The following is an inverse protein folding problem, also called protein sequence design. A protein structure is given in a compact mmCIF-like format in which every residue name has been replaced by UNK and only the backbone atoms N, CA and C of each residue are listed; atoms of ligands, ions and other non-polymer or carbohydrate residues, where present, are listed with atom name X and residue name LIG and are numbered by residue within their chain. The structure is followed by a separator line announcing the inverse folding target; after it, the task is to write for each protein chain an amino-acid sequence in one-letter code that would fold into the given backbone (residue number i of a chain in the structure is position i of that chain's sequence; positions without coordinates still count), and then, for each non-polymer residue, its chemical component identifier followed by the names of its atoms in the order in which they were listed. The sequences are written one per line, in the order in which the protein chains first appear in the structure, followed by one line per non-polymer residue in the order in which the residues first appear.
data_IF_896315628317
#
_entry.id   IF_896315628317
#
_cell.length_a   1.000
_cell.length_b   1.000
_cell.length_c   1.000
_cell.angle_alpha   90.00
_cell.angle_beta   90.00
_cell.angle_gamma   90.00
#
_symmetry.space_group_name_H-M   'P 1'
#
loop_
_entity.id
_entity.type
_entity.pdbx_description
1 polymer ?
#
# COMPACT_ATOMS: atom_id res chain seq x y z
N UNK A 1 14.44 10.25 -2.61
CA UNK A 1 15.78 10.71 -2.61
C UNK A 1 16.86 9.63 -2.23
N UNK A 2 17.93 9.67 -2.93
CA UNK A 2 19.03 8.85 -2.07
C UNK A 2 19.51 10.10 -1.15
N UNK A 3 20.19 10.30 0.06
CA UNK A 3 20.48 11.43 0.53
C UNK A 3 22.22 11.46 0.83
N UNK A 4 22.74 10.15 -0.15
CA UNK A 4 24.27 10.37 -0.12
C UNK A 4 24.58 11.08 -1.39
N UNK A 5 25.61 12.38 -0.99
CA UNK A 5 26.28 12.85 -1.82
C UNK A 5 27.05 12.66 -2.85
N UNK A 6 26.13 13.04 -4.63
CA UNK A 6 26.52 12.33 -5.43
C UNK A 6 25.98 11.09 -6.14
N UNK A 7 25.29 10.58 -5.52
CA UNK A 7 24.44 9.40 -5.33
C UNK A 7 24.11 8.90 -6.68
N UNK A 8 22.73 10.32 -6.77
CA UNK A 8 21.88 10.63 -7.60
C UNK A 8 22.39 11.09 -9.24
N UNK A 9 23.64 11.69 -9.31
CA UNK A 9 24.27 12.01 -10.33
C UNK A 9 24.97 10.96 -10.88
N UNK A 10 25.64 9.89 -10.14
CA UNK A 10 26.15 9.04 -10.21
C UNK A 10 25.74 7.87 -11.08
N UNK A 11 23.92 7.97 -10.80
CA UNK A 11 23.35 6.84 -10.94
C UNK A 11 22.65 7.30 -12.21
N UNK A 12 22.35 8.66 -12.58
CA UNK A 12 22.64 9.11 -13.82
C UNK A 12 22.79 9.11 -14.83
N UNK A 13 24.57 9.07 -14.54
CA UNK A 13 25.40 9.27 -15.45
C UNK A 13 25.80 7.34 -15.99
N UNK A 14 25.30 6.83 -15.42
CA UNK A 14 25.36 5.02 -15.09
C UNK A 14 24.81 4.76 -16.25
N UNK A 15 22.96 5.46 -16.34
CA UNK A 15 21.99 5.38 -17.12
C UNK A 15 22.24 5.43 -18.40
N UNK A 16 23.00 6.88 -18.49
CA UNK A 16 22.74 7.74 -19.44
C UNK A 16 24.12 7.07 -20.48
N UNK A 17 25.10 6.17 -19.83
CA UNK A 17 26.46 5.57 -20.33
C UNK A 17 26.81 6.39 -21.31
N UNK A 18 27.41 7.83 -21.29
CA UNK A 18 27.92 9.01 -22.23
C UNK A 18 29.65 8.71 -21.72
N UNK A 19 29.73 8.21 -22.68
CA UNK A 19 31.60 7.76 -22.86
C UNK A 19 32.13 9.01 -22.70
N UNK A 20 31.70 10.58 -22.90
CA UNK A 20 32.31 12.02 -22.34
C UNK A 20 32.37 12.27 -21.17
N UNK A 21 31.04 11.88 -20.06
CA UNK A 21 30.89 12.51 -18.93
C UNK A 21 30.74 11.28 -18.13
N UNK A 22 31.72 10.01 -18.17
CA UNK A 22 31.86 8.87 -17.00
C UNK A 22 31.46 9.07 -15.81
N UNK A 23 30.26 8.04 -15.60
CA UNK A 23 30.06 7.84 -13.98
C UNK A 23 31.40 7.33 -12.78
N UNK A 24 31.89 8.45 -12.36
CA UNK A 24 32.83 8.42 -11.23
C UNK A 24 32.65 8.06 -9.84
N UNK A 25 32.35 7.35 -9.08
CA UNK A 25 32.68 6.67 -7.46
C UNK A 25 32.94 7.49 -6.58
N UNK A 26 34.38 8.19 -7.04
CA UNK A 26 34.76 9.25 -6.19
C UNK A 26 33.99 10.25 -5.80
N UNK A 27 32.95 10.81 -6.97
CA UNK A 27 31.95 11.55 -6.36
C UNK A 27 31.02 11.09 -5.52
N UNK A 28 30.91 9.99 -5.41
CA UNK A 28 29.78 9.22 -3.84
C UNK A 28 30.38 9.19 -2.79
N UNK A 29 29.82 9.71 -2.18
CA UNK A 29 29.70 10.09 -0.31
C UNK A 29 29.78 8.81 0.40
N UNK A 30 30.24 7.42 -0.17
CA UNK A 30 30.42 6.52 0.22
C UNK A 30 31.70 5.73 0.13
N UNK A 31 32.60 5.81 0.93
CA UNK A 31 34.02 5.41 1.49
C UNK A 31 34.74 4.45 1.90
N UNK A 32 35.54 3.72 1.83
CA UNK A 32 36.03 3.04 2.27
C UNK A 32 37.45 3.90 2.92
N UNK A 33 37.29 4.00 4.47
CA UNK A 33 38.23 4.86 5.05
C UNK A 33 39.06 4.02 6.20
N UNK A 34 40.53 3.97 6.50
CA UNK A 34 41.80 3.11 7.33
C UNK A 34 41.60 4.05 8.94
N UNK A 35 41.66 3.19 9.85
CA UNK A 35 41.40 4.58 10.93
C UNK A 35 42.40 2.86 12.10
N UNK A 36 43.47 3.31 12.26
CA UNK A 36 43.72 2.52 13.48
C UNK A 36 44.16 0.62 12.78
N UNK A 37 43.92 0.86 11.36
CA UNK A 37 44.67 -0.88 11.06
C UNK A 37 42.78 -1.27 11.06
N UNK A 38 41.81 -0.67 11.37
CA UNK A 38 40.77 -1.24 11.06
C UNK A 38 39.45 -0.38 9.96
N UNK A 39 39.19 -0.97 9.02
CA UNK A 39 38.32 -0.45 7.86
C UNK A 39 36.98 0.06 8.48
N UNK A 40 36.71 1.19 8.02
CA UNK A 40 35.25 1.84 8.32
C UNK A 40 34.60 2.00 7.11
N UNK A 41 33.23 1.72 6.54
CA UNK A 41 32.92 3.00 5.99
C UNK A 41 32.25 3.54 5.95
N UNK A 42 32.61 5.03 5.31
CA UNK A 42 31.82 6.28 5.73
C UNK A 42 31.18 6.75 4.91
N UNK A 43 29.57 7.31 5.32
CA UNK A 43 29.31 8.08 4.41
C UNK A 43 28.89 9.62 4.90
N UNK A 44 28.70 10.16 3.46
CA UNK A 44 28.67 11.68 3.29
C UNK A 44 27.11 12.08 2.99
N UNK A 45 26.41 12.90 3.65
CA UNK A 45 24.88 12.67 3.41
C UNK A 45 24.78 14.40 2.82
N UNK A 46 24.07 14.82 1.84
CA UNK A 46 23.83 15.84 1.13
C UNK A 46 22.90 16.68 2.43
N UNK A 47 22.29 16.46 3.19
CA UNK A 47 21.95 17.05 4.42
C UNK A 47 21.93 16.55 5.84
N UNK A 48 21.84 17.54 6.64
CA UNK A 48 22.38 16.59 8.11
C UNK A 48 21.23 16.08 8.45
N UNK A 49 21.98 14.80 9.15
CA UNK A 49 21.34 13.54 9.83
C UNK A 49 21.76 13.25 11.28
N UNK A 50 20.82 13.39 11.79
CA UNK A 50 20.78 12.78 13.30
C UNK A 50 21.42 11.73 13.28
N UNK A 51 22.05 11.18 14.65
CA UNK A 51 22.45 9.58 14.99
C UNK A 51 21.47 8.78 14.53
N UNK A 52 20.12 9.02 14.89
CA UNK A 52 19.18 7.59 14.72
C UNK A 52 18.43 7.92 13.24
N UNK A 53 18.55 9.09 12.75
CA UNK A 53 18.58 9.05 11.47
C UNK A 53 19.47 8.15 10.24
N UNK A 54 20.76 8.70 10.73
CA UNK A 54 21.56 7.28 9.89
C UNK A 54 21.40 5.86 10.25
N UNK A 55 20.62 5.49 11.63
CA UNK A 55 20.86 4.12 12.01
C UNK A 55 19.51 3.68 11.11
N UNK A 56 18.38 4.63 11.19
CA UNK A 56 17.37 3.87 10.56
C UNK A 56 17.15 3.71 8.95
N UNK A 57 18.06 4.88 8.58
CA UNK A 57 18.50 4.63 7.08
C UNK A 57 19.34 3.20 6.91
N UNK A 58 20.19 3.37 7.69
CA UNK A 58 21.34 2.37 7.36
C UNK A 58 20.39 0.65 7.78
N UNK A 59 19.29 0.72 8.45
CA UNK A 59 18.17 -0.60 8.27
C UNK A 59 17.15 -0.68 7.07
N UNK A 60 17.45 0.16 6.08
CA UNK A 60 16.47 0.02 4.81
C UNK A 60 16.94 -1.42 3.82
N UNK A 61 15.75 -2.22 3.57
CA UNK A 61 16.32 -2.84 2.79
C UNK A 61 17.14 -2.70 1.17
N UNK A 62 16.84 -2.06 1.07
CA UNK A 62 17.74 -1.19 -0.42
C UNK A 62 18.99 -1.27 -0.30
N UNK A 63 19.51 -0.79 0.97
CA UNK A 63 20.70 -0.64 1.21
C UNK A 63 21.96 -1.75 1.81
N UNK A 64 21.18 -3.01 2.16
CA UNK A 64 21.94 -4.38 2.15
C UNK A 64 23.09 -4.54 1.17
N UNK A 65 23.87 -4.78 1.63
CA UNK A 65 25.41 -5.53 0.72
C UNK A 65 24.61 -6.71 0.04
N UNK A 66 25.15 -6.50 -1.08
CA UNK A 66 25.41 -7.63 -1.90
C UNK A 66 26.84 -8.17 -2.10
N UNK A 67 27.13 -9.50 -2.16
CA UNK A 67 28.11 -10.18 -2.74
C UNK A 67 28.79 -10.05 -4.27
N UNK A 68 29.75 -8.93 -4.00
CA UNK A 68 30.02 -8.49 -5.17
C UNK A 68 30.91 -9.81 -6.30
N UNK A 69 31.89 -10.90 -5.44
CA UNK A 69 32.08 -11.98 -6.09
C UNK A 69 30.88 -13.00 -6.55
N UNK A 70 29.50 -13.09 -5.97
CA UNK A 70 28.87 -13.87 -6.52
C UNK A 70 28.24 -13.07 -7.55
N UNK A 71 28.02 -11.71 -7.73
CA UNK A 71 27.43 -11.35 -8.78
C UNK A 71 27.91 -11.42 -9.79
N UNK A 72 29.71 -11.15 -9.74
CA UNK A 72 30.23 -10.97 -11.30
C UNK A 72 30.66 -12.98 -11.26
N UNK A 73 30.31 -13.63 -10.87
CA UNK A 73 30.56 -15.04 -10.98
C UNK A 73 29.61 -15.11 -12.17
N UNK A 74 30.49 -16.77 -13.35
CA UNK A 74 29.42 -16.55 -14.75
C UNK A 74 28.33 -16.92 -14.38
N UNK A 75 27.31 -16.42 -15.39
CA UNK A 75 26.25 -17.11 -15.33
C UNK A 75 25.25 -16.47 -14.10
N UNK A 76 26.24 -15.56 -13.11
CA UNK A 76 24.86 -15.03 -12.03
C UNK A 76 24.43 -13.81 -12.67
N UNK A 77 25.03 -12.81 -12.56
CA UNK A 77 24.53 -11.19 -12.43
C UNK A 77 23.43 -10.90 -13.19
N UNK A 78 22.90 -11.45 -14.50
CA UNK A 78 21.52 -11.32 -14.65
C UNK A 78 20.74 -12.10 -14.16
N UNK A 79 20.89 -12.71 -13.01
CA UNK A 79 19.59 -13.61 -12.31
C UNK A 79 20.25 -13.94 -11.00
N UNK A 80 21.12 -12.73 -10.56
CA UNK A 80 21.37 -12.77 -9.31
C UNK A 80 19.89 -12.78 -8.23
N UNK A 81 20.04 -13.10 -7.16
CA UNK A 81 18.51 -13.29 -6.43
C UNK A 81 17.09 -14.02 -6.86
N UNK A 82 17.61 -14.90 -7.86
CA UNK A 82 16.14 -15.60 -8.39
C UNK A 82 16.44 -16.98 -7.35
N UNK A 83 17.16 -17.47 -7.29
CA UNK A 83 17.49 -18.87 -6.06
C UNK A 83 18.27 -18.74 -5.42
N UNK A 84 18.26 -19.62 -4.14
CA UNK A 84 19.15 -19.88 -3.13
C UNK A 84 20.45 -19.34 -3.87
N UNK A 85 20.68 -20.57 -4.81
CA UNK A 85 22.27 -20.82 -4.74
C UNK A 85 23.02 -19.02 -5.38
N UNK A 86 22.49 -18.34 -6.56
CA UNK A 86 22.97 -17.17 -6.99
C UNK A 86 22.31 -16.04 -6.07
N UNK A 87 22.44 -16.19 -4.63
CA UNK A 87 21.88 -15.06 -3.61
C UNK A 87 22.86 -15.27 -2.32
N UNK A 88 23.38 -14.09 -2.01
CA UNK A 88 24.25 -14.25 -0.81
C UNK A 88 23.66 -14.12 0.17
N UNK A 89 24.04 -14.64 1.54
CA UNK A 89 22.99 -13.99 2.59
C UNK A 89 24.01 -13.71 3.78
N UNK A 90 23.55 -12.44 4.65
CA UNK A 90 24.67 -12.00 5.61
C UNK A 90 23.43 -11.87 6.69
N UNK A 91 22.18 -12.06 7.08
CA UNK A 91 21.93 -12.21 8.20
C UNK A 91 21.30 -13.76 8.91
N UNK A 92 20.65 -13.67 10.25
CA UNK A 92 20.58 -14.91 10.82
C UNK A 92 20.40 -16.25 10.21
N UNK A 93 19.27 -15.83 9.00
CA UNK A 93 18.81 -17.12 8.29
C UNK A 93 19.49 -16.95 6.56
N UNK A 94 20.05 -18.02 6.28
CA UNK A 94 20.10 -18.61 4.67
C UNK A 94 18.52 -19.12 4.65
N UNK A 95 18.33 -18.79 2.68
CA UNK A 95 17.47 -19.30 2.23
C UNK A 95 17.86 -20.88 1.79
N UNK A 96 17.06 -21.36 2.03
CA UNK A 96 17.91 -22.94 1.66
C UNK A 96 16.66 -23.79 0.48
N UNK A 97 15.43 -23.36 0.64
CA UNK A 97 14.85 -23.78 -0.26
C UNK A 97 13.91 -22.72 -1.09
N UNK A 98 13.29 -22.88 -2.48
CA UNK A 98 12.13 -22.24 -2.71
C UNK A 98 11.37 -23.05 -4.09
N UNK A 99 10.31 -22.71 -3.56
CA UNK A 99 9.51 -23.45 -4.80
C UNK A 99 8.14 -22.32 -5.09
N UNK A 100 8.31 -21.48 -6.16
CA UNK A 100 7.56 -20.72 -6.54
C UNK A 100 6.19 -21.14 -6.68
N UNK A 101 5.34 -20.25 -5.80
CA UNK A 101 4.01 -20.32 -5.42
C UNK A 101 3.77 -21.22 -4.57
N UNK A 102 4.80 -21.63 -3.99
CA UNK A 102 4.69 -23.08 -2.74
C UNK A 102 4.97 -22.81 -1.15
N UNK A 103 6.50 -22.77 -1.71
CA UNK A 103 7.29 -22.56 -0.26
C UNK A 103 8.33 -22.10 0.01
N UNK A 104 8.84 -21.22 0.93
CA UNK A 104 10.18 -20.60 1.35
C UNK A 104 10.38 -21.69 2.37
N UNK A 105 11.72 -21.94 2.37
CA UNK A 105 12.30 -22.70 3.42
C UNK A 105 13.66 -22.05 4.19
N UNK A 106 13.89 -21.19 4.91
CA UNK A 106 14.95 -21.20 5.76
C UNK A 106 15.48 -21.96 6.88
N UNK A 107 16.78 -21.95 6.67
CA UNK A 107 17.58 -22.21 7.94
C UNK A 107 18.54 -21.44 8.38
N UNK A 108 18.78 -22.10 9.45
CA UNK A 108 19.86 -20.77 10.61
C UNK A 108 21.24 -20.54 9.68
N UNK A 109 22.24 -19.67 9.64
CA UNK A 109 23.10 -19.04 8.96
C UNK A 109 24.31 -19.40 10.13
N UNK A 110 25.07 -20.43 9.75
CA UNK A 110 26.29 -20.90 10.61
C UNK A 110 27.31 -19.85 10.77
N UNK A 111 27.33 -18.29 9.43
CA UNK A 111 28.11 -17.20 9.40
C UNK A 111 27.71 -16.06 10.00
N UNK A 112 26.97 -16.30 10.37
CA UNK A 112 26.34 -15.11 11.16
C UNK A 112 26.98 -14.71 12.02
N UNK A 113 27.57 -13.56 12.35
CA UNK A 113 28.40 -12.84 13.58
C UNK A 113 27.94 -13.69 14.95
N UNK A 114 27.04 -13.44 15.27
CA UNK A 114 25.85 -13.60 16.51
C UNK A 114 24.73 -14.79 16.60
N UNK A 115 25.43 -15.97 16.11
CA UNK A 115 24.35 -17.37 16.22
C UNK A 115 23.86 -17.75 16.88
N UNK A 116 23.69 -17.21 18.43
CA UNK A 116 23.13 -17.19 19.61
C UNK A 116 22.04 -16.43 19.79
N UNK A 117 22.18 -15.32 18.85
CA UNK A 117 20.77 -13.98 18.74
C UNK A 117 19.37 -14.69 18.84
N UNK A 118 19.05 -15.81 18.28
CA UNK A 118 17.95 -15.99 17.86
C UNK A 118 17.76 -18.35 18.21
N UNK A 119 17.02 -17.99 18.94
CA UNK A 119 16.54 -19.42 19.37
C UNK A 119 16.01 -20.58 18.33
N UNK A 120 15.50 -19.55 17.40
CA UNK A 120 14.92 -20.89 16.02
C UNK A 120 15.65 -21.19 14.78
N UNK A 121 15.84 -22.32 14.29
CA UNK A 121 16.55 -23.08 13.85
C UNK A 121 16.28 -22.73 12.21
N UNK A 122 14.89 -22.19 11.96
CA UNK A 122 14.70 -22.01 10.26
C UNK A 122 13.60 -21.29 10.51
N UNK A 123 12.89 -21.11 9.21
CA UNK A 123 11.30 -20.80 8.85
C UNK A 123 10.86 -21.56 8.00
N UNK A 124 9.39 -21.43 7.98
CA UNK A 124 8.97 -22.50 6.96
C UNK A 124 8.11 -21.77 6.75
N UNK A 125 7.58 -20.96 5.26
CA UNK A 125 6.32 -20.21 4.42
C UNK A 125 5.86 -20.83 3.60
N UNK A 126 4.40 -21.41 3.83
CA UNK A 126 3.56 -21.72 2.60
C UNK A 126 2.44 -20.95 1.96
N UNK A 127 2.43 -20.96 0.59
CA UNK A 127 1.84 -20.06 0.16
C UNK A 127 0.46 -20.94 -0.16
N UNK A 128 -0.54 -20.42 0.76
CA UNK A 128 -2.05 -21.42 0.23
C UNK A 128 -2.49 -20.07 -0.05
N UNK A 129 -3.31 -20.33 -0.86
CA UNK A 129 -4.12 -18.81 -1.62
C UNK A 129 -5.40 -18.14 -1.10
N UNK A 130 -5.86 -19.41 0.07
CA UNK A 130 -7.48 -19.07 0.58
C UNK A 130 -6.95 -18.75 2.05
N UNK A 131 -7.63 -17.74 2.77
CA UNK A 131 -7.55 -17.45 4.00
C UNK A 131 -8.46 -18.83 5.24
N UNK A 132 -9.48 -19.04 4.48
CA UNK A 132 -10.00 -20.35 4.89
C UNK A 132 -8.80 -21.44 5.16
N UNK A 133 -8.24 -21.63 3.87
CA UNK A 133 -7.47 -22.94 3.56
C UNK A 133 -6.07 -22.89 4.50
N UNK A 134 -5.88 -21.76 4.71
CA UNK A 134 -4.54 -21.30 5.87
C UNK A 134 -4.84 -21.68 7.03
N UNK A 135 -6.54 -20.92 7.58
CA UNK A 135 -6.51 -21.39 9.00
C UNK A 135 -6.99 -22.91 8.99
N UNK A 136 -7.73 -23.74 8.09
CA UNK A 136 -7.51 -25.47 8.33
C UNK A 136 -6.35 -25.69 8.59
N UNK A 137 -5.71 -25.36 8.03
CA UNK A 137 -3.58 -25.44 8.34
C UNK A 137 -3.47 -25.43 9.26
N UNK A 138 -3.89 -24.56 10.19
CA UNK A 138 -2.97 -23.85 11.45
C UNK A 138 -4.15 -24.69 12.52
N UNK A 139 -5.26 -24.69 12.01
CA UNK A 139 -5.96 -26.11 12.67
C UNK A 139 -5.65 -27.47 13.35
N UNK A 140 -4.83 -27.59 11.77
CA UNK A 140 -4.34 -28.94 11.32
C UNK A 140 -3.27 -29.04 12.83
N UNK A 141 -2.34 -27.71 12.71
CA UNK A 141 -0.91 -27.88 13.05
C UNK A 141 -0.03 -28.34 11.83
N UNK A 142 -0.30 -27.62 10.70
CA UNK A 142 0.59 -27.27 9.73
C UNK A 142 1.29 -26.58 9.95
N UNK A 143 0.67 -25.44 10.47
CA UNK A 143 1.00 -23.54 10.83
C UNK A 143 1.20 -23.54 11.99
N UNK A 144 2.06 -22.37 12.37
CA UNK A 144 1.82 -22.01 13.58
C UNK A 144 1.62 -20.36 14.12
N UNK A 145 1.13 -19.92 13.01
CA UNK A 145 0.76 -18.33 13.01
C UNK A 145 -0.41 -18.68 11.79
N UNK A 146 -1.39 -17.87 11.88
CA UNK A 146 -2.20 -17.13 11.31
C UNK A 146 -3.25 -16.60 11.05
N UNK A 147 -3.47 -15.49 10.22
CA UNK A 147 -4.96 -14.33 9.82
C UNK A 147 -6.28 -14.90 10.59
N UNK A 148 -7.07 -14.98 11.26
CA UNK A 148 -8.25 -15.43 11.63
C UNK A 148 -9.39 -14.70 10.63
N UNK A 149 -9.73 -15.79 9.51
CA UNK A 149 -10.83 -15.38 9.06
C UNK A 149 -12.20 -14.63 8.86
N UNK A 150 -12.36 -13.52 8.26
CA UNK A 150 -13.10 -12.47 8.78
C UNK A 150 -14.80 -13.80 9.29
N UNK A 151 -14.81 -14.75 7.97
CA UNK A 151 -16.14 -16.08 8.54
C UNK A 151 -15.80 -16.59 9.70
N UNK A 152 -14.98 -16.64 10.14
CA UNK A 152 -14.56 -17.16 11.28
C UNK A 152 -14.30 -16.55 12.47
N UNK A 153 -14.18 -15.31 12.01
CA UNK A 153 -13.97 -14.30 13.42
C UNK A 153 -14.74 -14.91 14.79
N UNK A 154 -16.16 -14.72 14.73
CA UNK A 154 -17.72 -14.94 15.89
C UNK A 154 -17.05 -15.78 16.84
N UNK A 155 -16.63 -17.35 15.81
CA UNK A 155 -16.34 -18.88 16.29
C UNK A 155 -14.44 -18.39 17.29
N UNK A 156 -13.87 -17.47 17.06
CA UNK A 156 -12.53 -17.31 17.32
C UNK A 156 -12.03 -16.43 17.86
N UNK A 157 -13.17 -15.24 18.15
CA UNK A 157 -13.00 -13.98 18.98
C UNK A 157 -12.35 -13.80 20.53
N UNK A 158 -13.34 -14.94 21.31
CA UNK A 158 -12.99 -15.67 22.51
C UNK A 158 -12.00 -16.09 22.50
N UNK A 159 -10.68 -16.97 21.37
CA UNK A 159 -9.75 -18.02 21.56
C UNK A 159 -8.52 -17.33 22.28
N UNK A 160 -7.75 -18.15 22.94
CA UNK A 160 -6.73 -17.69 24.11
C UNK A 160 -5.69 -16.99 23.72
N UNK A 161 -5.51 -17.97 22.35
CA UNK A 161 -4.42 -18.36 21.39
C UNK A 161 -4.43 -16.76 20.59
N UNK A 162 -5.69 -16.32 20.14
CA UNK A 162 -6.03 -14.78 19.19
C UNK A 162 -4.68 -13.60 20.29
N UNK A 163 -4.06 -13.20 19.06
CA UNK A 163 -3.73 -11.78 19.41
C UNK A 163 -3.77 -10.72 18.55
N UNK A 164 -4.09 -9.18 19.09
CA UNK A 164 -4.28 -8.72 18.13
C UNK A 164 -2.89 -7.46 17.44
N UNK A 165 -2.91 -7.47 16.64
CA UNK A 165 -1.67 -6.72 16.33
C UNK A 165 -2.21 -5.14 15.45
N UNK A 166 -1.80 -4.17 15.86
CA UNK A 166 -2.48 -3.22 15.03
C UNK A 166 -1.70 -3.14 13.55
N UNK A 167 -2.53 -3.00 12.81
CA UNK A 167 -1.94 -3.24 11.23
C UNK A 167 -0.89 -1.95 10.73
N UNK A 168 -0.01 -2.31 10.01
CA UNK A 168 1.15 -1.70 9.22
C UNK A 168 0.19 -1.10 8.34
N UNK A 169 -0.62 -0.99 7.86
CA UNK A 169 -1.15 -0.79 6.82
C UNK A 169 -2.46 0.16 6.65
N UNK A 170 -2.75 1.06 6.22
CA UNK A 170 -3.79 1.51 6.25
C UNK A 170 -4.80 1.33 4.21
N UNK A 171 -5.69 0.67 4.65
CA UNK A 171 -6.54 0.45 3.20
C UNK A 171 -7.28 1.73 2.79
N UNK A 172 -7.27 2.28 1.55
CA UNK A 172 -7.75 3.59 1.14
C UNK A 172 -8.57 3.18 -0.10
N UNK A 173 -9.29 4.32 -0.37
CA UNK A 173 -9.86 4.38 -1.98
C UNK A 173 -9.34 5.12 -2.21
N UNK A 174 -8.62 4.77 -3.62
CA UNK A 174 -8.29 5.80 -5.00
C UNK A 174 -9.38 6.09 -5.37
N UNK A 175 -9.16 7.61 -5.77
CA UNK A 175 -10.37 8.29 -6.72
C UNK A 175 -9.57 8.76 -8.17
N UNK A 176 -10.39 8.07 -9.41
CA UNK A 176 -9.57 9.09 -10.51
C UNK A 176 -10.50 10.40 -10.89
N UNK A 177 -9.96 11.64 -10.08
CA UNK A 177 -10.63 12.69 -10.17
C UNK A 177 -10.00 13.64 -11.72
N UNK A 178 -9.53 12.54 -12.66
CA UNK A 178 -8.84 13.37 -13.97
C UNK A 178 -10.22 13.96 -14.79
N UNK A 179 -11.14 13.63 -14.35
CA UNK A 179 -12.56 14.71 -15.04
C UNK A 179 -12.78 14.46 -16.56
N UNK A 180 -11.62 14.86 -16.83
CA UNK A 180 -11.66 14.75 -18.54
C UNK A 180 -10.79 13.96 -19.25
N UNK A 181 -11.30 13.64 -20.28
CA UNK A 181 -10.28 12.90 -21.61
C UNK A 181 -8.60 13.49 -22.02
N UNK A 182 -9.04 15.15 -21.77
CA UNK A 182 -7.37 15.47 -22.09
C UNK A 182 -6.26 15.29 -20.78
N UNK A 183 -7.12 15.24 -19.23
CA UNK A 183 -6.19 15.14 -18.52
C UNK A 183 -5.90 13.67 -18.04
N UNK A 184 -6.85 12.48 -18.25
CA UNK A 184 -6.49 11.81 -18.62
C UNK A 184 -4.98 10.98 -19.26
N UNK A 185 -5.08 11.71 -20.78
CA UNK A 185 -4.22 11.43 -21.26
C UNK A 185 -2.94 12.21 -21.12
N UNK A 186 -2.79 12.97 -20.74
CA UNK A 186 -1.70 13.78 -20.48
C UNK A 186 -0.86 13.06 -19.29
N UNK A 187 -1.49 12.24 -18.08
CA UNK A 187 -1.09 11.01 -17.43
C UNK A 187 -0.50 9.90 -17.87
N UNK A 188 -1.71 9.77 -18.77
CA UNK A 188 -1.70 7.90 -18.93
C UNK A 188 -1.95 8.28 -20.66
N UNK A 189 -0.80 8.14 -20.84
CA UNK A 189 -1.40 8.38 -22.92
C UNK A 189 -2.07 7.07 -23.12
N UNK A 190 -3.11 7.30 -24.08
CA UNK A 190 -3.95 6.15 -24.33
C UNK A 190 -3.45 5.12 -25.35
N UNK A 191 -2.07 5.35 -26.62
CA UNK A 191 -1.33 4.48 -27.03
C UNK A 191 -0.34 3.52 -26.17
N UNK A 192 -0.15 3.96 -25.00
CA UNK A 192 0.82 3.63 -23.98
C UNK A 192 -0.13 2.46 -22.76
N UNK A 193 -0.86 2.90 -22.51
CA UNK A 193 -1.77 2.84 -21.27
C UNK A 193 -3.20 2.08 -21.94
N UNK A 194 -3.61 2.52 -22.54
CA UNK A 194 -5.36 2.16 -23.20
C UNK A 194 -6.40 3.44 -23.03
N UNK A 195 -7.15 2.98 -23.85
CA UNK A 195 -8.20 4.25 -23.93
C UNK A 195 -9.36 3.88 -22.63
N UNK A 196 -8.92 4.88 -21.82
CA UNK A 196 -10.03 5.23 -20.42
C UNK A 196 -10.42 6.25 -20.52
N UNK A 197 -11.79 6.86 -20.36
CA UNK A 197 -12.66 8.07 -20.14
C UNK A 197 -13.28 8.02 -19.01
N UNK A 198 -12.42 8.99 -18.05
CA UNK A 198 -12.85 9.33 -16.45
C UNK A 198 -14.36 9.75 -16.45
N UNK A 199 -14.38 9.37 -15.11
CA UNK A 199 -16.23 9.93 -15.11
C UNK A 199 -15.79 11.63 -14.33
N UNK A 200 -16.53 12.20 -15.12
CA UNK A 200 -16.33 13.80 -14.65
C UNK A 200 -16.81 13.97 -13.58
N UNK A 201 -18.15 13.44 -12.50
CA UNK A 201 -18.44 13.53 -11.57
C UNK A 201 -16.90 13.70 -10.25
N UNK A 202 -16.19 12.51 -10.62
CA UNK A 202 -14.89 12.73 -9.73
C UNK A 202 -14.14 13.56 -9.61
N UNK A 203 -14.15 14.36 -10.29
CA UNK A 203 -13.13 15.49 -10.53
C UNK A 203 -13.56 16.98 -9.88
N UNK A 204 -14.95 16.60 -8.92
CA UNK A 204 -15.29 17.63 -8.35
C UNK A 204 -14.68 17.48 -7.09
N UNK A 205 -14.64 18.58 -6.28
CA UNK A 205 -14.19 18.58 -4.95
C UNK A 205 -15.00 18.36 -3.69
N UNK A 206 -16.34 18.69 -4.44
CA UNK A 206 -18.10 18.28 -3.29
C UNK A 206 -17.99 16.74 -3.36
N UNK A 207 -18.07 16.15 -4.85
CA UNK A 207 -18.25 14.83 -4.44
C UNK A 207 -16.84 13.88 -4.34
N UNK A 208 -15.60 14.46 -4.12
CA UNK A 208 -14.62 13.65 -3.29
C UNK A 208 -14.71 14.02 -1.57
N UNK A 209 -15.56 14.71 -1.38
CA UNK A 209 -15.65 15.17 0.11
C UNK A 209 -17.46 13.89 0.31
N UNK A 210 -18.21 13.77 -0.74
CA UNK A 210 -19.02 13.06 -0.34
C UNK A 210 -18.24 11.39 -0.31
N UNK A 211 -17.56 11.02 -1.00
CA UNK A 211 -17.02 9.62 -1.06
C UNK A 211 -16.71 9.78 0.34
N UNK A 212 -15.92 10.66 0.74
CA UNK A 212 -14.98 10.68 2.30
C UNK A 212 -16.11 10.49 3.17
N UNK A 213 -17.46 11.13 3.11
CA UNK A 213 -18.44 11.43 4.34
C UNK A 213 -19.41 9.91 4.14
N UNK A 214 -19.36 9.14 2.85
CA UNK A 214 -20.29 8.50 2.68
C UNK A 214 -19.78 6.84 3.70
N UNK A 215 -18.24 7.09 4.03
CA UNK A 215 -18.24 5.74 4.43
C UNK A 215 -18.20 5.92 5.99
N UNK A 216 -19.41 4.57 6.84
CA UNK A 216 -19.22 4.40 7.95
C UNK A 216 -17.56 3.58 8.12
N UNK A 217 -16.49 4.33 8.73
CA UNK A 217 -15.49 3.47 8.91
C UNK A 217 -15.70 2.41 10.41
N UNK A 218 -16.44 2.85 11.58
CA UNK A 218 -16.52 1.66 12.66
C UNK A 218 -17.66 0.84 12.03
N UNK A 219 -18.42 0.70 11.49
CA UNK A 219 -19.26 -0.34 11.17
C UNK A 219 -18.49 -1.29 9.97
N UNK A 220 -17.56 -0.25 9.19
CA UNK A 220 -16.86 -0.82 8.05
C UNK A 220 -16.09 -1.81 8.95
N UNK A 221 -15.07 -1.56 10.00
CA UNK A 221 -14.26 -2.18 10.62
C UNK A 221 -14.50 -3.13 11.24
N UNK A 222 -15.25 -3.40 12.26
CA UNK A 222 -15.67 -3.71 13.26
C UNK A 222 -17.08 -4.58 12.88
N UNK A 223 -18.02 -4.80 12.37
CA UNK A 223 -19.08 -5.61 11.67
C UNK A 223 -19.07 -6.29 10.55
N UNK A 224 -18.29 -5.39 9.73
CA UNK A 224 -18.09 -6.22 7.75
C UNK A 224 -16.94 -6.90 7.96
N UNK A 225 -16.15 -6.04 8.40
CA UNK A 225 -14.46 -6.93 8.25
C UNK A 225 -13.64 -7.56 8.98
N UNK A 226 -14.51 -6.86 10.37
CA UNK A 226 -14.37 -7.54 11.83
C UNK A 226 -12.57 -8.05 12.73
N UNK A 227 -12.13 -8.03 11.50
CA UNK A 227 -10.42 -7.88 11.78
C UNK A 227 -9.93 -7.05 11.33
N UNK A 228 -10.03 -5.82 11.33
CA UNK A 228 -9.82 -4.64 11.32
C UNK A 228 -9.96 -3.35 11.60
N UNK A 229 -9.01 -2.33 11.99
CA UNK A 229 -9.03 -1.30 12.88
C UNK A 229 -9.80 0.07 12.14
N UNK A 230 -10.79 1.29 13.16
CA UNK A 230 -11.12 2.13 11.96
C UNK A 230 -10.29 3.16 11.85
N UNK A 231 -10.22 3.89 10.47
CA UNK A 231 -8.81 4.76 10.32
C UNK A 231 -9.23 6.08 9.10
N UNK A 232 -9.10 6.86 10.13
CA UNK A 232 -9.58 8.06 9.38
C UNK A 232 -8.54 9.34 8.60
N UNK A 233 -7.21 8.40 8.93
CA UNK A 233 -5.73 8.90 8.57
C UNK A 233 -5.16 8.49 7.69
N UNK A 234 -4.93 8.77 6.63
CA UNK A 234 -4.04 7.80 5.30
C UNK A 234 -3.07 7.08 6.35
N UNK A 235 -2.53 7.02 6.96
CA UNK A 235 -1.69 6.57 7.78
C UNK A 235 -1.78 5.99 9.13
N UNK A 236 -0.96 4.56 9.23
CA UNK A 236 -1.49 4.51 10.30
C UNK A 236 -0.60 4.95 11.28
N UNK A 237 -0.77 4.67 12.62
CA UNK A 237 -0.05 4.80 13.93
C UNK A 237 1.80 4.94 13.90
N UNK A 238 1.56 3.33 13.93
CA UNK A 238 3.00 3.07 13.18
C UNK A 238 3.90 3.69 11.95
N UNK A 239 3.35 4.32 11.40
CA UNK A 239 3.67 4.84 9.75
C UNK A 239 4.50 5.51 10.28
N UNK A 240 4.91 6.58 10.85
CA UNK A 240 5.11 7.75 11.51
C UNK A 240 5.36 7.96 12.91
N UNK A 241 6.49 7.27 13.09
CA UNK A 241 6.47 8.01 14.71
C UNK A 241 7.66 8.59 15.01
N UNK A 242 7.67 9.20 16.31
CA UNK A 242 9.22 9.52 16.87
C UNK A 242 9.91 9.37 17.34
N UNK A 243 11.31 8.68 17.15
CA UNK A 243 11.78 7.84 17.46
C UNK A 243 12.30 7.79 18.56
N UNK A 244 12.78 8.71 19.39
CA UNK A 244 13.25 9.05 21.02
C UNK A 244 12.07 8.90 21.74
N UNK A 245 10.68 9.23 21.40
CA UNK A 245 9.94 9.19 22.93
C UNK A 245 8.85 7.56 21.94
N UNK A 246 8.95 7.26 20.65
CA UNK A 246 8.09 6.32 20.20
C UNK A 246 6.86 6.63 20.28
N UNK A 247 6.13 8.42 20.23
CA UNK A 247 5.21 8.86 19.65
C UNK A 247 4.49 8.85 18.65
N UNK A 248 3.71 8.28 18.02
CA UNK A 248 2.94 8.34 16.54
C UNK A 248 3.08 10.14 16.12
N UNK A 249 3.34 10.34 14.88
CA UNK A 249 2.67 11.38 14.47
C UNK A 249 1.41 11.88 14.23
N UNK A 250 0.78 10.61 14.45
CA UNK A 250 -1.24 11.01 14.43
C UNK A 250 -1.01 11.54 16.24
N UNK A 251 -0.88 11.09 17.02
CA UNK A 251 -0.73 11.94 18.32
C UNK A 251 -0.48 13.31 18.37
N UNK A 252 0.60 13.75 17.62
CA UNK A 252 0.77 15.38 17.25
C UNK A 252 -0.79 16.07 17.67
N UNK A 253 -0.48 17.22 17.70
CA UNK A 253 -1.11 18.21 17.79
C UNK A 253 -1.40 18.77 16.16
N UNK A 254 0.04 18.79 16.00
CA UNK A 254 -0.23 18.53 13.91
C UNK A 254 -0.92 17.80 13.31
N UNK A 255 -1.28 16.60 13.32
CA UNK A 255 -1.89 15.57 12.46
C UNK A 255 -2.86 16.00 12.92
N UNK A 256 -3.56 15.94 14.39
CA UNK A 256 -4.97 16.56 14.76
C UNK A 256 -5.56 17.89 13.96
N UNK A 257 -4.98 18.42 13.69
CA UNK A 257 -5.53 19.48 12.00
C UNK A 257 -5.35 18.80 10.91
N UNK A 258 -5.11 17.87 10.71
CA UNK A 258 -5.41 17.36 9.18
C UNK A 258 -7.41 16.72 9.38
N UNK A 259 -7.45 16.55 10.22
CA UNK A 259 -9.03 15.75 10.52
C UNK A 259 -10.18 16.63 11.24
N UNK A 260 -9.56 17.86 11.41
CA UNK A 260 -10.69 19.09 11.91
C UNK A 260 -11.54 19.23 10.77
N UNK A 261 -12.67 19.40 11.35
CA UNK A 261 -13.78 19.59 10.49
C UNK A 261 -14.41 18.31 9.63
N UNK A 262 -13.48 17.21 9.90
CA UNK A 262 -13.71 16.16 9.33
C UNK A 262 -14.76 14.87 9.92
N UNK A 263 -15.64 15.22 10.72
CA UNK A 263 -16.85 14.50 11.98
C UNK A 263 -15.76 13.53 12.29
N UNK A 264 -14.66 13.80 12.88
CA UNK A 264 -13.50 13.44 14.12
C UNK A 264 -14.37 12.26 15.09
N UNK A 265 -15.67 12.75 15.44
CA UNK A 265 -16.26 12.38 16.57
C UNK A 265 -17.42 10.35 15.83
N UNK A 266 -17.14 10.78 14.55
CA UNK A 266 -17.59 9.65 13.48
C UNK A 266 -16.46 8.96 12.83
N UNK A 267 -15.34 9.28 12.79
CA UNK A 267 -14.36 8.76 12.26
C UNK A 267 -14.59 9.26 10.37
N UNK A 268 -15.05 10.39 10.25
CA UNK A 268 -15.24 10.72 9.00
C UNK A 268 -16.61 10.33 8.65
N UNK A 269 -17.50 9.87 9.43
CA UNK A 269 -18.48 9.39 8.83
C UNK A 269 -19.72 10.77 8.88
N UNK A 270 -20.76 10.95 7.61
CA UNK A 270 -21.70 11.72 7.84
C UNK A 270 -22.51 11.44 6.79
N UNK A 271 -23.62 10.50 6.76
CA UNK A 271 -24.47 10.63 5.83
C UNK A 271 -24.96 12.21 4.92
N UNK A 272 -25.35 12.82 5.73
CA UNK A 272 -26.30 13.79 5.93
C UNK A 272 -24.93 14.60 4.72
N UNK A 273 -23.97 15.12 5.41
CA UNK A 273 -22.87 15.95 4.51
C UNK A 273 -22.54 15.18 3.40
N UNK A 274 -22.44 13.87 3.27
CA UNK A 274 -21.81 13.05 1.94
C UNK A 274 -23.52 13.60 0.83
N UNK A 275 -24.73 12.94 1.31
CA UNK A 275 -25.43 12.88 0.27
C UNK A 275 -26.04 15.00 -0.23
N UNK A 276 -25.12 15.46 0.75
CA UNK A 276 -25.30 17.31 0.32
C UNK A 276 -24.67 17.58 -0.66
N UNK A 277 -23.00 17.34 -0.20
CA UNK A 277 -22.05 17.42 -1.31
C UNK A 277 -21.94 16.62 -2.44
N UNK A 278 -23.14 15.49 -2.37
CA UNK A 278 -22.67 14.76 -3.72
C UNK A 278 -24.01 15.56 -4.63
N UNK A 279 -25.25 15.86 -4.06
CA UNK A 279 -26.11 16.98 -4.47
C UNK A 279 -25.39 18.31 -5.46
N UNK A 280 -24.87 19.05 -4.65
CA UNK A 280 -23.49 19.90 -5.14
C UNK A 280 -22.91 20.10 -6.05
N UNK A 281 -22.06 18.71 -6.15
CA UNK A 281 -21.72 18.18 -7.30
C UNK A 281 -22.18 17.74 -8.13
N UNK A 282 -23.58 17.53 -8.43
CA UNK A 282 -24.62 16.74 -9.54
C UNK A 282 -24.89 18.22 -10.20
N UNK A 283 -25.21 18.95 -8.95
CA UNK A 283 -26.10 20.44 -9.85
C UNK A 283 -24.45 20.94 -10.99
N UNK A 284 -23.33 21.08 -9.91
CA UNK A 284 -22.17 21.79 -10.64
C UNK A 284 -22.04 21.14 -12.19
N UNK A 285 -22.03 19.79 -12.21
CA UNK A 285 -21.81 18.80 -13.67
C UNK A 285 -22.90 19.05 -14.31
N UNK A 286 -24.11 19.28 -13.74
CA UNK A 286 -25.16 19.99 -15.10
C UNK A 286 -25.03 21.02 -15.41
N UNK A 287 -24.48 22.01 -14.90
CA UNK A 287 -24.32 23.46 -15.14
C UNK A 287 -23.29 23.55 -16.02
N UNK A 288 -21.97 22.69 -15.97
CA UNK A 288 -20.68 22.34 -16.71
C UNK A 288 -21.14 21.68 -18.40
N UNK A 289 -22.06 20.99 -18.06
CA UNK A 289 -22.94 20.34 -19.18
C UNK A 289 -22.27 19.13 -19.52
N UNK A 290 -21.91 18.21 -18.26
CA UNK A 290 -21.15 17.27 -18.38
C UNK A 290 -22.57 15.83 -18.41
N UNK A 291 -23.35 16.46 -17.31
CA UNK A 291 -24.76 15.34 -17.17
C UNK A 291 -25.93 16.64 -17.07
N UNK A 292 -27.10 15.73 -18.18
CA UNK A 292 -28.25 15.80 -18.13
C UNK A 292 -29.29 15.59 -16.92
N UNK A 293 -30.25 16.18 -16.41
CA UNK A 293 -31.03 15.87 -15.22
C UNK A 293 -31.94 14.55 -15.73
N UNK A 294 -32.29 13.72 -14.76
CA UNK A 294 -33.26 12.82 -15.26
C UNK A 294 -34.29 12.67 -14.42
N UNK A 295 -35.45 12.12 -14.64
CA UNK A 295 -36.58 12.00 -14.24
C UNK A 295 -36.88 10.86 -13.03
N UNK A 296 -38.10 11.38 -11.89
CA UNK A 296 -38.53 9.90 -11.14
C UNK A 296 -38.64 8.80 -11.34
N UNK A 297 -38.88 8.99 -12.68
CA UNK A 297 -39.35 7.78 -13.54
C UNK A 297 -38.41 6.87 -14.28
N UNK A 298 -37.23 7.82 -14.49
CA UNK A 298 -36.06 7.39 -15.53
C UNK A 298 -35.08 8.07 -15.06
N UNK A 299 -34.74 7.88 -14.09
CA UNK A 299 -33.08 8.38 -13.52
C UNK A 299 -31.69 8.76 -14.38
N UNK A 300 -31.02 9.39 -14.59
CA UNK A 300 -29.88 9.36 -14.82
C UNK A 300 -29.00 8.44 -13.89
N UNK A 301 -28.60 7.27 -14.61
CA UNK A 301 -27.60 6.69 -13.69
C UNK A 301 -26.40 7.04 -14.10
N UNK A 302 -25.42 7.06 -13.02
CA UNK A 302 -23.93 7.14 -13.33
C UNK A 302 -23.21 5.97 -12.86
N UNK A 303 -22.97 5.17 -13.56
CA UNK A 303 -22.09 3.83 -13.25
C UNK A 303 -20.68 4.02 -12.89
N UNK A 304 -19.94 3.73 -11.73
CA UNK A 304 -18.51 4.01 -11.29
C UNK A 304 -18.19 2.82 -11.05
N UNK A 305 -16.73 2.20 -11.80
CA UNK A 305 -16.34 0.92 -11.28
C UNK A 305 -15.42 1.31 -9.94
N UNK A 306 -15.50 0.21 -8.80
CA UNK A 306 -14.93 -0.14 -7.75
C UNK A 306 -13.98 -1.33 -8.09
N UNK A 307 -12.57 -1.16 -8.54
CA UNK A 307 -11.71 -2.02 -8.27
C UNK A 307 -11.49 -2.39 -7.14
N UNK A 308 -11.74 -3.65 -6.79
CA UNK A 308 -10.74 -4.70 -5.57
C UNK A 308 -10.40 -5.97 -5.19
N UNK A 309 -9.27 -6.48 -4.48
CA UNK A 309 -8.33 -7.36 -4.73
C UNK A 309 -9.06 -8.49 -4.66
N UNK A 310 -9.06 -9.76 -5.65
CA UNK A 310 -9.69 -10.80 -5.06
C UNK A 310 -9.21 -11.73 -4.08
N UNK A 311 -8.89 -11.27 -2.91
CA UNK A 311 -8.26 -11.99 -1.72
C UNK A 311 -8.92 -12.80 -1.28
N UNK A 312 -10.16 -12.46 -0.48
CA UNK A 312 -10.83 -12.65 0.58
C UNK A 312 -12.67 -12.37 0.35
N UNK A 313 -13.06 -13.68 1.94
CA UNK A 313 -14.14 -13.13 1.60
C UNK A 313 -14.60 -11.15 2.08
N UNK A 314 -13.46 -11.24 3.27
CA UNK A 314 -13.21 -9.64 3.46
C UNK A 314 -13.65 -8.49 2.99
N UNK A 315 -12.75 -9.00 1.52
CA UNK A 315 -12.53 -7.82 0.60
C UNK A 315 -13.78 -7.83 -0.64
N UNK A 316 -14.34 -9.50 -0.73
CA UNK A 316 -16.29 -9.34 -1.07
C UNK A 316 -17.22 -8.26 -0.16
N UNK A 317 -17.21 -8.61 1.05
CA UNK A 317 -17.89 -7.94 2.43
C UNK A 317 -17.79 -6.31 2.17
N UNK A 318 -16.12 -5.90 1.86
CA UNK A 318 -15.58 -4.33 1.90
C UNK A 318 -16.53 -3.96 0.59
N UNK A 319 -16.59 -4.29 -1.00
CA UNK A 319 -17.29 -4.18 -2.02
C UNK A 319 -18.26 -4.02 -2.01
N UNK A 320 -19.17 -4.98 -1.41
CA UNK A 320 -20.54 -5.38 -0.87
C UNK A 320 -20.94 -3.76 -0.21
N UNK A 321 -20.44 -3.70 0.88
CA UNK A 321 -20.51 -2.42 2.08
C UNK A 321 -20.54 -1.33 1.12
N UNK A 322 -19.61 -0.88 0.42
CA UNK A 322 -19.01 0.43 -0.14
C UNK A 322 -20.39 0.23 -1.19
N UNK A 323 -20.51 -0.72 -2.14
CA UNK A 323 -21.44 -0.45 -2.91
C UNK A 323 -22.71 -0.22 -2.11
N UNK A 324 -23.40 -0.29 -1.41
CA UNK A 324 -24.42 -0.69 -0.64
C UNK A 324 -24.52 1.02 -0.13
N UNK A 325 -23.78 1.58 0.63
CA UNK A 325 -24.05 2.47 1.20
C UNK A 325 -23.58 4.19 0.27
N UNK A 326 -22.50 3.80 -0.65
CA UNK A 326 -22.86 4.66 -2.01
C UNK A 326 -24.14 4.73 -2.95
N UNK A 327 -24.82 3.95 -3.05
CA UNK A 327 -26.12 3.82 -4.18
C UNK A 327 -27.26 4.15 -3.14
N UNK A 328 -27.32 4.16 -1.60
CA UNK A 328 -27.95 4.89 -0.78
C UNK A 328 -28.15 6.27 -0.65
N UNK A 329 -26.53 6.66 -0.82
CA UNK A 329 -26.40 7.64 -0.32
C UNK A 329 -26.23 8.65 -1.60
N UNK A 330 -25.96 8.35 -2.50
CA UNK A 330 -25.96 9.31 -3.59
C UNK A 330 -26.99 8.82 -4.68
N UNK A 331 -28.04 9.63 -4.16
CA UNK A 331 -29.35 9.45 -4.53
C UNK A 331 -29.33 11.37 -4.91
N UNK A 332 -29.82 11.94 -5.71
CA UNK A 332 -30.40 13.28 -6.36
C UNK A 332 -31.89 13.01 -6.42
N UNK A 333 -32.54 13.27 -5.31
CA UNK A 333 -34.21 13.75 -5.85
C UNK A 333 -34.57 14.89 -5.94
N UNK A 334 -33.52 15.95 -7.02
CA UNK A 334 -34.24 16.93 -7.08
C UNK A 334 -33.76 16.48 -9.04
N UNK A 335 -32.62 16.46 -9.49
CA UNK A 335 -32.36 16.55 -11.00
C UNK A 335 -32.24 14.99 -11.05
N UNK A 336 -32.94 13.78 -10.28
CA UNK A 336 -32.60 12.48 -10.58
C UNK A 336 -31.65 11.92 -10.98
N UNK A 337 -30.22 12.38 -10.51
CA UNK A 337 -29.17 11.53 -10.42
C UNK A 337 -28.36 10.75 -9.84
N UNK A 338 -28.61 9.19 -9.98
CA UNK A 338 -28.15 8.63 -9.13
C UNK A 338 -26.53 7.53 -9.78
N UNK A 339 -25.83 7.59 -8.60
CA UNK A 339 -24.76 6.42 -8.64
C UNK A 339 -25.29 4.92 -8.66
N UNK A 340 -24.62 4.48 -9.31
CA UNK A 340 -24.52 2.78 -9.34
C UNK A 340 -23.08 2.29 -9.49
N UNK A 341 -22.49 1.36 -8.45
CA UNK A 341 -21.18 1.19 -8.27
C UNK A 341 -21.22 -0.72 -9.32
N UNK A 342 -20.52 -0.69 -9.69
CA UNK A 342 -19.65 -1.96 -11.26
C UNK A 342 -18.30 -2.54 -10.13
N UNK A 343 -18.41 -3.48 -9.64
CA UNK A 343 -17.66 -4.36 -8.98
C UNK A 343 -16.96 -4.91 -9.44
N UNK A 344 -15.19 -4.48 -9.80
CA UNK A 344 -14.35 -5.75 -10.24
C UNK A 344 -13.39 -6.06 -9.39
N UNK A 345 -13.20 -7.67 -9.58
CA UNK A 345 -12.57 -8.01 -8.35
C UNK A 345 -11.16 -9.06 -8.85
N UNK A 346 -10.45 -7.99 -8.76
CA UNK A 346 -8.51 -8.30 -9.91
C UNK A 346 -8.12 -9.25 -8.65
N UNK A 347 -7.17 -10.34 -9.28
CA UNK A 347 -6.40 -10.68 -8.52
C UNK A 347 -5.27 -10.18 -8.58
N UNK A 348 -4.17 -10.37 -7.14
CA UNK A 348 -2.89 -9.10 -7.20
C UNK A 348 -1.32 -10.28 -7.74
N UNK A 349 -0.59 -9.29 -8.63
CA UNK A 349 -0.71 -8.16 -8.61
C UNK A 349 -1.88 -7.15 -9.36
N UNK A 350 -2.52 -7.66 -10.30
CA UNK A 350 -3.35 -6.99 -11.45
C UNK A 350 -4.38 -5.71 -11.43
N UNK A 351 -4.45 -6.09 -9.66
CA UNK A 351 -5.56 -4.72 -9.24
C UNK A 351 -4.70 -3.40 -9.30
N UNK A 352 -3.52 -3.34 -9.35
CA UNK A 352 -2.76 -2.57 -9.83
C UNK A 352 -2.16 -2.22 -11.35
N UNK A 353 -1.46 -3.06 -11.84
CA UNK A 353 -1.16 -3.42 -13.21
C UNK A 353 -1.88 -3.75 -14.27
N UNK A 354 -3.03 -3.73 -14.03
CA UNK A 354 -4.01 -3.61 -15.04
C UNK A 354 -4.98 -3.04 -14.61
N UNK A 355 -4.87 -2.03 -13.51
CA UNK A 355 -5.92 -0.77 -13.37
C UNK A 355 -5.51 0.26 -12.34
N UNK A 356 -4.71 -0.01 -11.47
CA UNK A 356 -4.19 1.41 -10.31
C UNK A 356 -3.59 1.98 -11.06
N UNK A 357 -2.27 1.43 -11.32
CA UNK A 357 -0.84 2.08 -11.83
C UNK A 357 -1.01 2.51 -13.40
N UNK A 358 -2.23 2.23 -13.88
CA UNK A 358 -2.41 2.91 -15.51
C UNK A 358 -3.83 3.34 -15.47
N UNK A 359 -4.01 3.78 -14.11
CA UNK A 359 -5.27 4.84 -14.24
C UNK A 359 -6.69 4.39 -14.92
N UNK A 360 -6.95 3.18 -15.25
CA UNK A 360 -7.95 2.38 -15.32
C UNK A 360 -8.52 2.18 -15.07
N UNK A 361 -9.30 2.67 -13.78
CA UNK A 361 -10.53 2.70 -12.75
C UNK A 361 -11.13 4.37 -12.47
N UNK A 362 -12.13 3.71 -11.86
CA UNK A 362 -13.16 4.75 -11.51
C UNK A 362 -12.71 5.16 -9.76
N UNK A 363 -13.16 3.98 -9.03
CA UNK A 363 -11.83 3.65 -7.49
C UNK A 363 -11.66 2.60 -7.41
N UNK A 364 -10.91 2.69 -6.89
CA UNK A 364 -9.41 1.59 -6.49
C UNK A 364 -9.28 1.27 -4.94
N UNK A 365 -9.40 0.28 -4.44
CA UNK A 365 -9.17 -0.04 -3.38
C UNK A 365 -7.47 -0.34 -3.40
N UNK A 366 -6.82 -0.05 -2.40
CA UNK A 366 -5.16 -0.03 -2.17
C UNK A 366 -4.56 0.27 -1.06
N UNK A 367 -3.59 -0.35 -0.75
CA UNK A 367 -2.69 -0.75 0.84
C UNK A 367 -1.39 0.26 0.89
N UNK A 368 -1.47 1.20 1.45
CA UNK A 368 -0.30 2.17 1.90
C UNK A 368 0.03 1.48 2.58
N UNK A 369 1.37 0.53 3.17
CA UNK A 369 2.10 0.34 4.13
C UNK A 369 3.49 1.12 4.13
N UNK A 370 3.84 1.26 5.74
CA UNK A 370 5.57 2.11 5.90
C UNK A 370 5.95 0.89 6.98
N UNK A 371 7.45 1.75 7.02
CA UNK A 371 8.22 1.06 7.36
C UNK A 371 7.49 1.05 9.22
N UNK A 372 6.72 -0.19 9.54
CA UNK A 372 6.85 -0.60 10.69
C UNK A 372 8.56 -0.72 11.29
N UNK A 373 8.76 0.08 12.18
CA UNK A 373 9.80 0.31 13.22
C UNK A 373 10.14 -0.94 13.18
#
# INVERSE_FOLDING_TARGET
SNPIVGAQDYRDKVVAADPEDPADWDEVGIKIVEEEGVEYIEYEFEIDMSSWNVRYWLSANSISPISMDLYNAAGVGATYGTTPEKTAFHGPFVLDYYEADQVLRYSANPNYYDTDEYFYTGYNYQIIATDVARFQSFLAGDLDAVGVPTAEYENYKNDPRLKRVPGATTFRMGVNALQTKERQEALFPADEYGDWMPKPILGYADMQKALYFAVDREYLAYEVLKTSEVQQFHFTPAYLVDPESGVSFRESAEAQLFVDGLSVETNGYSAAAATAFYKAAVAQAIADGYYTAGTAANPTVITLTLVVQAASVGQANLANYITEQFEELFVDDVNYINIEIDVIFATFPQNYYSHALIGQFDLVVGGISGSTL
#
